data_IF_734159596170
#
_entry.id   IF_734159596170
#
_cell.length_a   1.000
_cell.length_b   1.000
_cell.length_c   1.000
_cell.angle_alpha   90.00
_cell.angle_beta   90.00
_cell.angle_gamma   90.00
#
_symmetry.space_group_name_H-M   'P 1'
#
loop_
_entity.id
_entity.type
_entity.pdbx_description
1 polymer ?
#
# COMPACT_ATOMS: atom_id res chain seq x y z
N UNK A 1 5.30 10.26 12.26
CA UNK A 1 6.15 9.04 11.56
C UNK A 1 5.26 8.11 11.86
N UNK A 2 5.75 6.93 11.80
CA UNK A 2 5.60 5.22 12.33
C UNK A 2 6.55 4.02 11.66
N UNK A 3 7.44 3.97 12.35
CA UNK A 3 8.54 3.35 12.76
C UNK A 3 8.74 1.89 13.27
N UNK A 4 9.32 0.86 13.07
CA UNK A 4 9.71 -0.70 13.55
C UNK A 4 8.79 -0.91 14.48
N UNK A 5 7.30 -1.04 13.86
CA UNK A 5 6.52 -1.59 14.08
C UNK A 5 5.90 -3.06 13.53
N UNK A 6 5.20 -4.46 14.43
CA UNK A 6 4.78 -5.04 14.11
C UNK A 6 3.10 -5.10 14.30
N UNK A 7 2.39 -5.26 12.83
CA UNK A 7 1.12 -4.56 13.15
C UNK A 7 0.34 -6.40 12.21
N UNK A 8 -0.24 -7.00 12.99
CA UNK A 8 -1.27 -8.30 11.84
C UNK A 8 -2.43 -8.16 12.45
N UNK A 9 -3.07 -9.06 11.79
CA UNK A 9 -4.44 -9.01 11.54
C UNK A 9 -5.94 -8.27 11.84
N UNK A 10 -4.93 -6.38 10.78
CA UNK A 10 -6.36 -6.05 11.08
C UNK A 10 -7.10 -6.56 9.59
N UNK A 11 -8.80 -6.51 9.88
CA UNK A 11 -9.69 -6.66 8.79
C UNK A 11 -9.90 -5.57 7.60
N UNK A 12 -9.18 -4.08 8.15
CA UNK A 12 -9.26 -2.94 7.10
C UNK A 12 -8.43 -2.17 7.01
N UNK A 13 -8.31 -1.47 6.95
CA UNK A 13 -7.03 -0.21 6.96
C UNK A 13 -6.12 -0.32 8.49
N UNK A 14 -4.97 -0.90 8.03
CA UNK A 14 -4.08 -0.26 8.97
C UNK A 14 -3.24 1.33 9.36
N UNK A 15 -3.47 1.52 8.06
CA UNK A 15 -2.73 3.34 7.75
C UNK A 15 -3.38 3.64 6.70
N UNK A 16 -4.27 5.19 7.43
CA UNK A 16 -4.70 6.24 6.52
C UNK A 16 -3.92 7.43 6.08
N UNK A 17 -2.99 8.12 5.58
CA UNK A 17 -1.84 9.19 5.43
C UNK A 17 -2.44 10.24 4.55
N UNK A 18 -2.59 11.16 5.55
CA UNK A 18 -3.35 12.60 5.10
C UNK A 18 -2.14 13.56 5.80
N UNK A 19 -1.17 14.69 4.67
CA UNK A 19 -0.54 15.54 4.87
C UNK A 19 0.64 15.22 4.33
N UNK A 20 1.72 15.85 4.84
CA UNK A 20 3.37 16.07 3.95
C UNK A 20 3.96 15.51 5.06
N UNK A 21 5.23 15.05 4.67
CA UNK A 21 6.58 15.02 5.40
C UNK A 21 6.41 13.40 6.34
N UNK A 22 5.17 12.48 5.58
CA UNK A 22 4.92 11.40 6.59
C UNK A 22 6.19 10.30 6.01
N UNK A 23 6.39 9.61 7.22
CA UNK A 23 7.82 8.76 6.78
C UNK A 23 6.86 7.13 7.62
N UNK A 24 6.56 6.05 6.65
CA UNK A 24 6.41 4.63 7.41
C UNK A 24 7.60 3.70 7.14
N UNK A 25 8.06 3.60 7.26
CA UNK A 25 9.34 2.97 7.63
C UNK A 25 9.82 1.98 8.52
N UNK A 26 10.39 0.78 7.56
CA UNK A 26 10.58 -0.48 8.85
C UNK A 26 9.59 -0.89 9.21
N UNK A 27 8.72 -1.06 9.05
CA UNK A 27 7.35 -1.86 9.66
C UNK A 27 7.25 -3.36 8.96
N UNK A 28 6.86 -4.34 9.91
CA UNK A 28 6.22 -5.39 9.11
C UNK A 28 4.40 -5.90 9.45
N UNK A 29 4.12 -5.42 8.44
CA UNK A 29 2.26 -5.87 8.15
C UNK A 29 2.08 -7.43 7.56
N UNK A 30 1.55 -7.33 8.45
CA UNK A 30 0.59 -9.02 7.83
C UNK A 30 -0.38 -9.66 8.35
N UNK A 31 -1.01 -10.04 7.16
CA UNK A 31 -2.42 -9.98 7.16
C UNK A 31 -3.22 -9.22 7.70
N UNK A 32 -3.44 -8.22 6.62
CA UNK A 32 -4.13 -6.81 6.61
C UNK A 32 -5.24 -6.93 5.36
N UNK A 33 -6.58 -6.16 5.37
CA UNK A 33 -7.29 -6.06 4.44
C UNK A 33 -8.11 -7.65 4.20
N UNK A 34 -8.24 -8.02 4.68
CA UNK A 34 -8.47 -9.22 4.15
C UNK A 34 -10.40 -9.39 4.72
N UNK A 35 -10.76 -8.23 5.10
CA UNK A 35 -11.95 -8.97 5.13
C UNK A 35 -13.10 -7.47 4.35
N UNK A 36 -12.47 -6.49 3.31
CA UNK A 36 -12.56 -5.79 2.45
C UNK A 36 -12.29 -5.41 1.18
N UNK A 37 -12.70 -4.95 0.32
CA UNK A 37 -12.33 -4.28 -1.12
C UNK A 37 -12.54 -3.03 -1.34
N UNK A 38 -11.53 -2.51 -2.25
CA UNK A 38 -10.99 -1.19 -2.78
C UNK A 38 -10.30 -0.88 -1.37
N UNK A 39 -9.05 -1.45 -1.00
CA UNK A 39 -8.67 -1.26 0.64
C UNK A 39 -7.35 -1.34 0.08
N UNK A 40 -6.48 -0.98 1.47
CA UNK A 40 -4.81 -1.66 1.57
C UNK A 40 -3.95 -1.44 3.19
N UNK A 41 -3.39 -1.92 3.17
CA UNK A 41 -2.56 -1.86 4.34
C UNK A 41 -1.63 -0.77 4.91
N UNK A 42 -1.60 0.39 3.96
CA UNK A 42 -1.30 1.80 3.60
C UNK A 42 -1.85 2.17 2.77
N UNK A 43 -2.99 3.52 2.75
CA UNK A 43 -3.62 4.28 1.69
C UNK A 43 -3.45 5.98 2.38
N UNK A 44 -3.92 6.04 0.50
CA UNK A 44 -3.90 7.77 0.55
C UNK A 44 -4.24 8.17 -0.55
N UNK A 45 -5.12 9.39 -0.28
CA UNK A 45 -6.49 9.83 -1.32
C UNK A 45 -6.00 10.96 -1.40
N UNK A 46 -6.56 11.67 -2.69
CA UNK A 46 -7.61 12.74 -3.11
C UNK A 46 -6.94 14.66 -3.15
N UNK A 47 -5.40 14.31 -3.13
CA UNK A 47 -4.42 15.22 -2.76
C UNK A 47 -2.85 15.53 -3.95
N UNK A 48 -3.10 16.42 -4.54
CA UNK A 48 -1.78 16.84 -5.33
C UNK A 48 -0.56 17.25 -4.61
N UNK A 49 -1.20 17.55 -3.24
CA UNK A 49 -0.18 18.71 -2.14
C UNK A 49 0.66 17.44 -1.29
N UNK A 50 0.52 16.03 -1.11
CA UNK A 50 0.77 15.29 -0.54
C UNK A 50 2.15 15.04 -0.27
N UNK A 51 2.74 15.92 -0.60
CA UNK A 51 4.63 15.94 -0.97
C UNK A 51 5.09 15.48 0.31
N UNK A 52 6.73 14.59 -0.11
CA UNK A 52 7.65 14.55 0.73
C UNK A 52 7.48 13.12 1.53
N UNK A 53 5.95 12.53 1.22
CA UNK A 53 5.88 11.40 2.30
C UNK A 53 6.65 10.28 1.99
N UNK A 54 6.96 9.56 2.18
CA UNK A 54 8.26 8.19 2.19
C UNK A 54 7.39 6.77 2.70
N UNK A 55 7.12 5.93 2.18
CA UNK A 55 7.11 4.20 2.36
C UNK A 55 8.06 3.38 2.21
N UNK A 56 9.09 3.45 3.28
CA UNK A 56 10.27 2.56 2.79
C UNK A 56 10.47 1.17 3.61
N UNK A 57 11.56 0.62 3.02
CA UNK A 57 11.89 -1.08 3.92
C UNK A 57 10.73 -1.41 5.24
N UNK A 58 9.84 -1.34 4.23
CA UNK A 58 8.78 -2.45 5.02
C UNK A 58 8.89 -3.39 4.80
N UNK A 59 8.28 -4.48 5.29
CA UNK A 59 7.62 -5.83 5.08
C UNK A 59 6.06 -5.78 5.07
N UNK A 60 5.43 -6.54 3.78
CA UNK A 60 4.17 -6.97 3.87
C UNK A 60 3.72 -8.20 3.54
N UNK A 61 3.26 -8.99 4.04
CA UNK A 61 2.94 -10.25 4.21
C UNK A 61 1.62 -10.78 4.22
N UNK A 62 0.96 -11.43 3.23
CA UNK A 62 -0.17 -11.97 3.11
C UNK A 62 -1.57 -10.84 3.22
N UNK A 63 -1.40 -9.80 2.13
CA UNK A 63 -1.87 -8.31 1.95
C UNK A 63 -3.20 -8.53 0.98
N UNK A 64 -4.01 -9.69 1.35
CA UNK A 64 -4.85 -10.30 -0.04
C UNK A 64 -5.77 -10.50 0.84
N UNK A 65 -7.30 -10.92 -0.45
CA UNK A 65 -8.34 -11.30 -0.09
C UNK A 65 -8.78 -12.75 0.52
N UNK A 66 -9.24 -12.80 1.59
CA UNK A 66 -9.60 -13.72 2.42
C UNK A 66 -10.64 -14.78 0.81
N UNK A 67 -10.97 -14.12 0.06
CA UNK A 67 -12.32 -14.70 -0.23
C UNK A 67 -12.03 -15.44 -1.78
N UNK A 68 -11.51 -17.03 -2.01
CA UNK A 68 -11.89 -17.60 -3.15
C UNK A 68 -13.29 -17.28 -3.87
N UNK A 69 -14.38 -16.71 -2.85
CA UNK A 69 -15.83 -16.56 -3.55
C UNK A 69 -15.95 -15.46 -3.49
N UNK A 70 -15.44 -14.58 -3.19
CA UNK A 70 -16.55 -13.17 -3.55
C UNK A 70 -15.21 -12.50 -3.90
N UNK A 71 -16.34 -11.95 -4.99
CA UNK A 71 -15.43 -10.80 -6.06
C UNK A 71 -14.65 -9.55 -4.89
N UNK A 72 -14.42 -9.95 -3.69
CA UNK A 72 -13.40 -8.42 -2.72
C UNK A 72 -12.38 -8.06 -3.86
N UNK A 73 -12.73 -7.62 -5.30
CA UNK A 73 -11.91 -7.27 -5.61
C UNK A 73 -10.93 -6.10 -5.00
N UNK A 74 -9.49 -6.00 -5.61
CA UNK A 74 -8.69 -4.72 -5.52
C UNK A 74 -8.32 -4.86 -3.60
N UNK A 75 -7.29 -5.79 -3.30
CA UNK A 75 -6.98 -5.47 -2.16
C UNK A 75 -5.48 -5.09 -2.37
N UNK A 76 -4.68 -4.19 -1.78
CA UNK A 76 -3.60 -3.65 -2.05
C UNK A 76 -2.82 -3.88 -0.74
N UNK A 77 -1.06 -3.73 -0.98
CA UNK A 77 -0.35 -3.77 0.45
C UNK A 77 0.01 -1.84 0.22
N UNK A 78 0.21 -1.21 -0.98
CA UNK A 78 -0.09 0.39 -0.92
C UNK A 78 -1.05 0.52 -1.57
N UNK A 79 -1.90 1.85 -1.38
CA UNK A 79 -2.72 1.80 -2.47
C UNK A 79 -3.17 3.65 -2.05
N UNK A 80 -2.25 4.39 -3.47
CA UNK A 80 -2.64 5.28 -3.15
C UNK A 80 -3.40 6.06 -4.38
N UNK A 81 -4.91 6.52 -3.96
CA UNK A 81 -5.93 6.35 -4.96
C UNK A 81 -6.24 7.65 -4.80
N UNK A 82 -7.31 7.81 -6.23
CA UNK A 82 -7.84 9.50 -6.76
C UNK A 82 -6.68 10.73 -7.03
N UNK A 83 -5.97 10.32 -7.57
CA UNK A 83 -4.51 11.03 -7.73
C UNK A 83 -3.56 11.93 -7.00
N UNK A 84 -3.63 10.97 -5.98
CA UNK A 84 -2.74 11.66 -4.68
C UNK A 84 -1.06 11.53 -5.38
N UNK A 85 -0.61 12.50 -4.50
CA UNK A 85 1.01 12.77 -5.49
C UNK A 85 1.98 13.39 -4.49
N UNK A 86 3.28 13.19 -4.64
CA UNK A 86 4.47 13.18 -4.35
C UNK A 86 4.77 12.29 -3.35
N UNK A 87 4.53 11.09 -3.62
CA UNK A 87 5.30 9.73 -2.43
C UNK A 87 5.93 9.20 -2.92
N UNK A 88 7.07 8.48 -2.42
CA UNK A 88 8.04 7.70 -3.00
C UNK A 88 8.31 6.12 -1.75
N UNK A 89 7.96 5.56 -2.90
CA UNK A 89 7.94 3.77 -2.16
C UNK A 89 9.21 3.11 -2.72
N UNK A 90 10.09 2.96 -1.66
CA UNK A 90 11.27 1.99 -2.15
C UNK A 90 12.01 0.98 -1.21
N UNK A 91 13.06 0.50 -1.55
CA UNK A 91 13.20 -0.83 -0.76
C UNK A 91 12.00 -1.49 0.41
N UNK A 92 10.31 -1.37 -0.08
CA UNK A 92 9.61 -2.18 0.44
C UNK A 92 9.90 -4.05 -0.25
N UNK A 93 9.24 -4.90 0.64
CA UNK A 93 9.21 -6.24 0.40
C UNK A 93 8.15 -6.86 0.48
N UNK A 94 7.56 -6.97 -0.74
CA UNK A 94 6.17 -7.63 -0.77
C UNK A 94 6.29 -9.59 -0.99
N UNK A 95 5.42 -10.13 0.29
CA UNK A 95 4.88 -11.66 -0.37
C UNK A 95 3.78 -11.85 -0.31
N UNK A 96 3.02 -12.48 -0.82
CA UNK A 96 1.94 -13.00 -0.79
C UNK A 96 0.77 -11.62 -1.12
N UNK A 97 0.92 -11.01 -2.18
CA UNK A 97 0.06 -9.56 -1.88
C UNK A 97 -0.95 -9.96 -3.37
N UNK A 98 -2.03 -9.20 -3.10
CA UNK A 98 -3.20 -9.47 -4.11
C UNK A 98 -2.72 -8.30 -4.83
N UNK A 99 -2.82 -7.09 -4.75
CA UNK A 99 -2.14 -5.92 -5.48
C UNK A 99 -0.98 -5.57 -4.61
N UNK A 100 0.50 -5.26 -4.80
CA UNK A 100 1.40 -4.63 -3.92
C UNK A 100 1.49 -2.87 -4.10
N UNK A 101 1.31 -2.37 -5.26
CA UNK A 101 0.90 -1.06 -5.40
C UNK A 101 0.63 -0.68 -6.41
N UNK A 102 -0.87 -0.37 -5.39
CA UNK A 102 -1.86 0.64 -6.41
C UNK A 102 -1.36 2.14 -6.78
N UNK A 103 -1.23 3.04 -8.28
CA UNK A 103 -1.12 4.29 -8.22
C UNK A 103 -2.27 4.63 -8.86
N UNK A 104 -3.39 5.24 -8.60
CA UNK A 104 -4.34 5.82 -8.97
C UNK A 104 -4.40 7.18 -9.64
N UNK A 105 -3.43 7.22 -10.43
CA UNK A 105 -3.09 8.66 -10.77
C UNK A 105 -1.96 9.53 -10.04
N UNK A 106 -2.53 10.52 -10.33
CA UNK A 106 -1.14 11.96 -9.35
C UNK A 106 -0.21 11.95 -10.00
N UNK A 107 0.59 12.76 -9.78
CA UNK A 107 2.02 13.16 -10.26
C UNK A 107 3.13 13.15 -9.54
N UNK A 108 4.34 12.78 -9.84
CA UNK A 108 5.60 12.82 -9.20
C UNK A 108 5.53 11.21 -7.92
N UNK A 109 4.65 10.26 -8.22
CA UNK A 109 4.79 9.22 -7.29
C UNK A 109 6.11 8.45 -7.59
N UNK A 110 7.07 8.15 -6.84
CA UNK A 110 8.14 7.21 -7.60
C UNK A 110 8.28 5.96 -6.63
N UNK A 111 8.20 4.93 -7.82
CA UNK A 111 8.62 3.16 -7.24
C UNK A 111 9.71 2.96 -7.61
N UNK A 112 10.34 2.61 -6.50
CA UNK A 112 11.93 1.75 -6.92
C UNK A 112 12.53 1.39 -5.98
N UNK A 113 13.55 -0.34 -6.17
CA UNK A 113 14.11 -0.73 -5.55
C UNK A 113 13.11 -1.42 -4.46
N UNK A 114 11.81 -2.27 -4.87
CA UNK A 114 11.23 -2.66 -4.17
C UNK A 114 11.38 -4.33 -4.87
N UNK A 115 11.09 -5.26 -3.59
CA UNK A 115 11.60 -6.62 -3.95
C UNK A 115 9.56 -7.07 -3.85
N UNK A 116 9.27 -7.99 -4.92
CA UNK A 116 8.39 -8.86 -4.85
C UNK A 116 8.03 -10.33 -5.39
N UNK A 117 7.54 -10.59 -4.24
CA UNK A 117 7.42 -12.44 -4.14
C UNK A 117 5.95 -12.93 -4.30
N UNK A 118 5.56 -13.56 -5.16
CA UNK A 118 4.58 -13.62 -5.04
C UNK A 118 3.44 -13.32 -5.09
N UNK A 119 3.56 -12.05 -5.72
CA UNK A 119 2.37 -11.15 -5.82
C UNK A 119 1.26 -11.35 -7.22
N UNK A 120 0.27 -11.34 -6.82
CA UNK A 120 -0.72 -11.14 -8.19
C UNK A 120 -0.34 -10.11 -9.21
N UNK A 121 -0.57 -8.90 -9.01
CA UNK A 121 0.19 -7.75 -9.53
C UNK A 121 1.08 -6.75 -8.49
N UNK A 122 2.45 -6.72 -9.38
CA UNK A 122 3.50 -6.02 -8.13
C UNK A 122 2.83 -4.79 -8.21
N UNK A 123 2.72 -4.01 -9.63
CA UNK A 123 2.46 -2.73 -9.65
C UNK A 123 1.48 -2.32 -10.39
N UNK A 124 0.34 -1.70 -10.15
CA UNK A 124 -0.57 -1.35 -11.01
C UNK A 124 -1.10 0.06 -11.12
N UNK A 125 -1.02 0.38 -12.35
CA UNK A 125 -1.58 2.08 -12.16
C UNK A 125 -3.00 2.28 -12.82
N UNK A 126 -3.81 2.61 -12.37
CA UNK A 126 -5.16 2.99 -12.60
C UNK A 126 -5.41 4.96 -12.90
N UNK A 127 -6.40 4.87 -14.00
CA UNK A 127 -6.85 5.81 -14.01
C UNK A 127 -8.33 6.43 -13.54
N UNK A 128 -8.73 6.06 -12.50
CA UNK A 128 -9.71 6.29 -11.69
C UNK A 128 -10.10 7.70 -11.22
#
# INVERSE_FOLDING_TARGET
QVLYNEVSDVPHVAVDLSGNNHNVSYNNWTRISFECGDCGAIMSARSFTFYGNVISHNRFMHVASAAEFTKLENVRAIFLDDHVSGFTISHNWFYNCSDAILIGGGRQNKVHDNEFHHCITCVYFSLR
#
